data_IF_414781006372
#
_entry.id   IF_414781006372
#
_cell.length_a   1.000
_cell.length_b   1.000
_cell.length_c   1.000
_cell.angle_alpha   90.00
_cell.angle_beta   90.00
_cell.angle_gamma   90.00
#
_symmetry.space_group_name_H-M   'P 1'
#
loop_
_entity.id
_entity.type
_entity.pdbx_description
1 polymer ?
#
# COMPACT_ATOMS: atom_id res chain seq x y z
N UNK A 1 44.04 6.93 -12.76
CA UNK A 1 43.09 6.20 -12.97
C UNK A 1 42.07 6.61 -11.54
N UNK A 2 41.31 7.08 -11.55
CA UNK A 2 40.09 6.58 -13.13
C UNK A 2 39.06 7.98 -13.14
N UNK A 3 38.03 7.86 -13.96
CA UNK A 3 36.49 8.80 -14.32
C UNK A 3 36.90 9.74 -14.99
N UNK A 4 35.91 9.79 -16.01
CA UNK A 4 34.53 10.57 -15.69
C UNK A 4 34.07 11.12 -17.54
N UNK A 5 32.80 10.72 -16.97
CA UNK A 5 32.07 11.91 -18.08
C UNK A 5 31.35 10.98 -19.54
N UNK A 6 30.72 10.36 -20.09
CA UNK A 6 29.79 10.02 -21.31
C UNK A 6 28.15 11.37 -20.70
N UNK A 7 28.31 11.91 -21.51
CA UNK A 7 26.78 13.07 -21.62
C UNK A 7 25.96 12.26 -22.26
N UNK A 8 25.01 11.81 -21.71
CA UNK A 8 23.54 11.67 -22.30
C UNK A 8 22.69 12.89 -22.19
N UNK A 9 22.24 13.18 -23.93
CA UNK A 9 21.23 14.39 -24.05
C UNK A 9 20.04 15.05 -23.73
N UNK A 10 20.09 16.09 -22.64
CA UNK A 10 18.63 16.62 -22.26
C UNK A 10 17.69 16.70 -22.73
N UNK A 11 17.55 17.09 -23.99
CA UNK A 11 16.17 17.55 -24.20
C UNK A 11 14.90 17.40 -24.35
N UNK A 12 14.39 16.01 -24.10
CA UNK A 12 13.25 15.13 -23.94
C UNK A 12 12.66 15.57 -22.81
N UNK A 13 13.08 15.59 -21.74
CA UNK A 13 12.37 15.45 -20.54
C UNK A 13 12.30 16.90 -20.26
N UNK A 14 12.13 17.88 -20.98
CA UNK A 14 12.06 19.03 -20.90
C UNK A 14 10.40 19.52 -21.26
N UNK A 15 9.63 19.13 -21.74
CA UNK A 15 8.78 19.54 -22.20
C UNK A 15 7.72 18.69 -21.57
N UNK A 16 7.35 17.77 -20.61
CA UNK A 16 6.68 17.74 -19.25
C UNK A 16 6.55 18.04 -18.34
N UNK A 17 8.10 18.67 -17.91
CA UNK A 17 8.21 19.32 -16.81
C UNK A 17 7.48 20.58 -16.52
N UNK A 18 7.49 21.44 -17.24
CA UNK A 18 6.37 22.89 -17.49
C UNK A 18 4.80 22.92 -17.01
N UNK A 19 4.39 21.97 -16.86
CA UNK A 19 2.95 22.08 -15.86
C UNK A 19 3.11 21.38 -14.38
N UNK A 20 4.06 22.06 -13.70
CA UNK A 20 4.34 21.68 -12.19
C UNK A 20 3.69 22.96 -11.69
N UNK A 21 2.29 23.44 -11.59
CA UNK A 21 1.71 23.79 -10.51
C UNK A 21 2.60 23.61 -9.07
N UNK A 22 2.29 24.97 -8.26
CA UNK A 22 3.60 24.74 -6.99
C UNK A 22 3.00 23.88 -5.75
N UNK A 23 2.39 22.73 -6.06
CA UNK A 23 1.70 22.25 -4.62
C UNK A 23 3.14 21.69 -3.63
N UNK A 24 3.16 22.36 -2.62
CA UNK A 24 4.12 21.35 -1.58
C UNK A 24 4.48 20.12 -2.05
N UNK A 25 5.62 19.90 -2.30
CA UNK A 25 5.79 18.02 -2.19
C UNK A 25 5.65 17.13 -1.46
N UNK A 26 4.60 17.15 -0.60
CA UNK A 26 4.65 15.76 0.03
C UNK A 26 4.16 15.20 -0.59
N UNK A 27 4.89 14.43 -1.03
CA UNK A 27 5.22 12.58 -1.37
C UNK A 27 4.52 11.97 -0.10
N UNK A 28 3.08 11.59 -0.67
CA UNK A 28 2.55 10.40 0.27
C UNK A 28 3.05 8.75 0.13
N UNK A 29 2.85 8.39 1.29
CA UNK A 29 4.13 6.84 0.75
C UNK A 29 2.70 5.96 0.42
N UNK A 30 1.63 6.16 0.04
CA UNK A 30 0.49 5.60 -0.42
C UNK A 30 0.98 5.91 -1.87
N UNK A 31 1.30 6.91 -2.63
CA UNK A 31 1.76 7.30 -3.99
C UNK A 31 2.88 6.73 -4.23
N UNK A 32 4.29 7.00 -3.33
CA UNK A 32 5.47 5.51 -3.39
C UNK A 32 4.88 4.68 -3.66
N UNK A 33 4.09 3.74 -3.00
CA UNK A 33 3.64 2.50 -2.80
C UNK A 33 3.51 2.11 -4.31
N UNK A 34 2.43 2.72 -4.37
CA UNK A 34 2.09 3.05 -6.10
C UNK A 34 3.45 2.93 -7.49
N UNK A 35 3.69 3.67 -6.90
CA UNK A 35 4.88 4.03 -8.19
C UNK A 35 5.82 2.98 -8.06
N UNK A 36 6.24 2.23 -6.84
CA UNK A 36 7.18 1.35 -6.58
C UNK A 36 6.57 -0.14 -7.27
N UNK A 37 5.50 -0.28 -7.04
CA UNK A 37 4.85 -2.01 -7.42
C UNK A 37 4.88 -1.40 -9.20
N UNK A 38 4.18 -0.24 -9.67
CA UNK A 38 4.26 0.06 -11.42
C UNK A 38 5.69 -0.29 -12.33
N UNK A 39 6.54 0.41 -11.54
CA UNK A 39 8.05 -0.03 -11.80
C UNK A 39 8.68 -1.39 -11.60
N UNK A 40 8.54 -1.91 -10.48
CA UNK A 40 8.64 -3.63 -10.38
C UNK A 40 7.42 -4.80 -11.81
N UNK A 41 6.48 -3.64 -12.63
CA UNK A 41 5.72 -4.30 -13.58
C UNK A 41 4.79 -5.06 -13.10
N UNK A 42 4.00 -5.08 -11.74
CA UNK A 42 3.37 -5.88 -11.42
C UNK A 42 1.90 -6.17 -11.37
N UNK A 43 1.18 -6.92 -11.86
CA UNK A 43 0.16 -7.10 -12.43
C UNK A 43 -0.94 -8.09 -11.79
N UNK A 44 -0.66 -8.42 -10.60
CA UNK A 44 -1.70 -9.08 -9.47
C UNK A 44 -2.24 -8.09 -8.87
N UNK A 45 -3.46 -8.38 -8.38
CA UNK A 45 -4.18 -7.83 -7.21
C UNK A 45 -3.47 -7.31 -5.68
N UNK A 46 -3.89 -5.95 -5.17
CA UNK A 46 -3.25 -5.84 -3.94
C UNK A 46 -4.22 -5.78 -2.60
N UNK A 47 -4.30 -6.53 -1.68
CA UNK A 47 -4.41 -6.65 -0.96
C UNK A 47 -4.45 -5.16 0.45
N UNK A 48 -5.21 -4.47 0.60
CA UNK A 48 -4.93 -3.49 1.60
C UNK A 48 -5.44 -3.75 2.59
N UNK A 49 -4.63 -4.01 3.85
CA UNK A 49 -4.91 -3.59 4.89
C UNK A 49 -4.58 -1.83 5.61
N UNK A 50 -5.68 -1.07 5.04
CA UNK A 50 -5.27 0.20 5.11
C UNK A 50 -6.30 1.18 4.54
N UNK A 51 -6.22 2.41 4.39
CA UNK A 51 -7.40 3.42 3.79
C UNK A 51 -7.47 3.53 2.72
N UNK A 52 -9.11 4.29 2.47
CA UNK A 52 -8.99 4.54 0.74
C UNK A 52 -7.91 5.44 -0.30
N UNK A 53 -7.11 6.04 0.52
CA UNK A 53 -5.78 6.65 0.02
C UNK A 53 -5.07 5.89 -0.67
N UNK A 54 -4.86 4.64 0.04
CA UNK A 54 -3.74 3.63 -0.65
C UNK A 54 -4.61 3.31 -2.12
N UNK A 55 -6.07 3.03 -1.90
CA UNK A 55 -6.70 2.62 -2.94
C UNK A 55 -6.50 3.31 -4.31
N UNK A 56 -6.82 4.68 -4.20
CA UNK A 56 -6.97 5.98 -5.16
C UNK A 56 -5.55 5.89 -5.89
N UNK A 57 -4.24 5.54 -4.77
CA UNK A 57 -2.70 5.92 -5.60
C UNK A 57 -2.94 4.72 -6.40
N UNK A 58 -3.28 3.21 -5.90
CA UNK A 58 -3.26 2.27 -6.79
C UNK A 58 -4.22 1.91 -8.31
N UNK A 59 -4.73 2.96 -8.00
CA UNK A 59 -6.20 3.41 -9.00
C UNK A 59 -5.73 3.61 -10.02
N UNK A 60 -4.99 4.85 -9.74
CA UNK A 60 -4.51 5.95 -10.78
C UNK A 60 -3.39 5.11 -11.57
N UNK A 61 -2.30 4.12 -11.00
CA UNK A 61 -1.18 3.78 -11.66
C UNK A 61 -1.80 1.93 -12.64
N UNK A 62 -3.59 2.23 -12.68
CA UNK A 62 -4.24 0.80 -12.79
C UNK A 62 -3.89 -0.38 -12.46
N UNK A 63 -3.70 -0.72 -10.95
CA UNK A 63 -3.44 -1.36 -10.29
C UNK A 63 -4.49 -2.04 -9.33
N UNK A 64 -4.87 -3.49 -9.40
CA UNK A 64 -6.40 -3.95 -9.39
C UNK A 64 -5.82 -4.26 -7.68
N UNK A 65 -6.48 -3.87 -6.78
CA UNK A 65 -6.80 -3.98 -5.55
C UNK A 65 -8.61 -4.58 -4.89
N UNK A 66 -8.66 -4.58 -3.42
CA UNK A 66 -8.99 -5.28 -2.51
C UNK A 66 -9.08 -5.07 -1.12
N UNK A 67 -9.90 -5.34 0.06
CA UNK A 67 -9.90 -4.88 1.14
C UNK A 67 -9.64 -3.73 1.91
N UNK A 68 -10.11 -2.88 1.08
CA UNK A 68 -10.75 -1.06 1.77
C UNK A 68 -11.87 -1.53 2.62
N UNK A 69 -11.76 -1.12 3.72
CA UNK A 69 -13.46 -0.46 4.39
C UNK A 69 -13.55 -1.68 5.62
N UNK A 70 -14.82 -2.12 6.01
CA UNK A 70 -15.20 -3.25 6.83
C UNK A 70 -14.83 -3.82 6.41
N UNK A 71 -14.52 -5.37 6.90
CA UNK A 71 -14.50 -6.83 6.77
C UNK A 71 -15.02 -7.74 8.60
N UNK A 72 -16.60 -7.45 8.77
CA UNK A 72 -16.65 -7.67 9.80
C UNK A 72 -16.74 -9.63 9.80
N UNK A 73 -16.52 -9.94 11.18
CA UNK A 73 -16.17 -10.77 11.26
C UNK A 73 -18.10 -11.63 12.39
N UNK A 74 -18.35 -12.56 11.25
CA UNK A 74 -19.79 -12.58 11.40
C UNK A 74 -20.15 -13.51 12.07
N UNK A 75 -19.10 -15.07 12.62
CA UNK A 75 -19.14 -16.49 12.69
C UNK A 75 -17.93 -16.38 13.88
N UNK A 76 -18.00 -17.44 14.73
CA UNK A 76 -16.71 -18.28 15.65
C UNK A 76 -15.88 -17.88 14.84
N UNK A 77 -14.31 -18.59 15.45
CA UNK A 77 -13.01 -18.60 14.50
C UNK A 77 -13.21 -20.15 13.93
N UNK A 78 -13.53 -21.37 14.32
CA UNK A 78 -14.02 -22.10 13.32
C UNK A 78 -14.72 -22.67 11.98
N UNK A 79 -15.57 -21.90 12.01
CA UNK A 79 -16.55 -21.37 11.05
C UNK A 79 -16.08 -20.63 9.99
N UNK A 80 -14.80 -19.25 10.46
CA UNK A 80 -14.18 -18.61 9.73
C UNK A 80 -13.47 -19.12 9.20
N UNK A 81 -12.58 -20.12 9.79
CA UNK A 81 -11.56 -20.22 8.58
C UNK A 81 -11.57 -21.55 8.12
N UNK A 82 -12.96 -22.41 8.21
CA UNK A 82 -13.38 -23.36 7.32
C UNK A 82 -14.39 -23.18 6.45
N UNK A 83 -14.72 -22.14 6.33
CA UNK A 83 -15.91 -21.45 5.36
C UNK A 83 -15.52 -19.63 4.97
N UNK A 84 -14.92 -19.12 5.64
CA UNK A 84 -15.30 -17.52 5.62
C UNK A 84 -14.49 -16.92 5.20
N UNK A 85 -13.43 -17.48 5.37
CA UNK A 85 -11.88 -17.33 5.17
C UNK A 85 -11.49 -18.11 3.25
N UNK A 86 -12.01 -16.82 2.47
CA UNK A 86 -11.78 -17.38 1.42
C UNK A 86 -10.70 -15.79 0.36
N UNK A 87 -9.56 -16.33 0.03
CA UNK A 87 -8.89 -15.61 -0.59
C UNK A 87 -8.73 -16.11 -1.78
N UNK A 88 -8.49 -14.58 -2.59
CA UNK A 88 -8.16 -14.08 -4.04
C UNK A 88 -7.45 -14.54 -4.44
N UNK A 89 -7.17 -15.70 -5.35
CA UNK A 89 -5.76 -16.48 -5.27
C UNK A 89 -4.78 -15.43 -6.93
N UNK A 90 -5.18 -14.23 -6.97
CA UNK A 90 -5.31 -13.44 -8.17
C UNK A 90 -3.93 -12.23 -7.31
N UNK A 91 -4.14 -11.75 -5.61
CA UNK A 91 -3.36 -11.53 -4.95
C UNK A 91 -1.86 -11.87 -5.05
N UNK A 92 -1.57 -11.06 -5.02
CA UNK A 92 0.26 -10.96 -4.86
C UNK A 92 1.49 -9.93 -4.33
N UNK A 93 0.43 -9.04 -3.51
CA UNK A 93 1.27 -8.58 -2.74
C UNK A 93 -0.15 -7.90 -1.83
N UNK A 94 0.63 -7.45 -0.30
CA UNK A 94 -0.12 -7.01 0.74
C UNK A 94 0.50 -5.50 1.34
N UNK A 95 -0.39 -4.32 1.04
CA UNK A 95 0.39 -2.96 1.35
C UNK A 95 -0.48 -2.78 2.56
N UNK A 96 0.29 -2.67 3.92
CA UNK A 96 -0.27 -1.74 5.38
C UNK A 96 -0.20 -0.32 5.38
N UNK A 97 -0.81 -0.22 5.90
CA UNK A 97 -1.25 1.58 6.50
C UNK A 97 -2.12 1.75 7.67
N UNK A 98 -2.57 3.08 7.92
CA UNK A 98 -3.47 3.33 8.76
C UNK A 98 -5.23 2.93 8.07
N UNK A 99 -5.71 2.12 9.09
CA UNK A 99 -7.06 1.34 8.41
C UNK A 99 -7.88 1.59 10.05
N UNK A 100 -8.91 2.65 9.49
CA UNK A 100 -9.68 2.58 11.02
C UNK A 100 -10.65 1.24 10.89
N UNK A 101 -10.60 0.48 10.12
CA UNK A 101 -11.17 -0.57 10.01
C UNK A 101 -10.87 -2.20 10.06
N UNK A 102 -9.21 -2.00 10.91
CA UNK A 102 -8.37 -2.78 11.09
C UNK A 102 -9.33 -3.75 12.07
N UNK A 103 -8.72 -5.27 11.70
CA UNK A 103 -9.44 -6.09 12.58
C UNK A 103 -9.05 -7.81 12.35
N UNK A 104 -9.26 -8.85 13.19
CA UNK A 104 -8.60 -9.64 13.09
C UNK A 104 -8.78 -10.53 11.61
N UNK A 105 -9.74 -10.44 10.99
CA UNK A 105 -9.84 -11.38 9.42
C UNK A 105 -9.16 -10.33 8.92
N UNK A 106 -8.64 -9.37 9.02
CA UNK A 106 -8.26 -8.66 7.40
C UNK A 106 -6.69 -8.88 7.90
N UNK A 107 -6.29 -9.23 9.66
CA UNK A 107 -4.94 -9.36 9.59
C UNK A 107 -4.56 -10.72 9.08
N UNK A 108 -5.70 -12.11 9.34
CA UNK A 108 -5.71 -13.46 9.44
C UNK A 108 -5.46 -13.27 7.52
N UNK A 109 -6.12 -12.59 6.72
CA UNK A 109 -6.34 -12.77 5.21
C UNK A 109 -4.80 -12.14 4.64
N UNK A 110 -3.86 -11.23 5.27
CA UNK A 110 -2.89 -10.57 5.09
C UNK A 110 -2.13 -11.76 5.43
N UNK A 111 -1.68 -12.17 6.77
CA UNK A 111 -0.88 -13.42 6.75
C UNK A 111 -0.75 -14.32 6.22
N UNK A 112 -2.21 -14.64 5.85
CA UNK A 112 -2.43 -15.83 4.46
C UNK A 112 -1.49 -15.64 3.18
N UNK A 113 -2.33 -14.35 2.79
CA UNK A 113 -1.59 -13.93 1.42
C UNK A 113 0.30 -14.02 1.51
N UNK A 114 0.77 -13.73 2.36
CA UNK A 114 1.94 -13.09 2.96
C UNK A 114 2.66 -14.43 2.81
N UNK A 115 2.15 -15.72 3.68
CA UNK A 115 2.55 -17.06 3.20
C UNK A 115 2.99 -17.68 1.95
N UNK A 116 2.47 -17.34 1.05
CA UNK A 116 3.22 -17.39 -0.06
C UNK A 116 4.44 -16.16 -0.32
N UNK A 117 5.82 -17.16 -0.57
CA UNK A 117 7.02 -16.16 -0.29
C UNK A 117 7.29 -15.24 -2.18
N UNK A 118 6.05 -15.34 -2.75
CA UNK A 118 6.59 -14.85 -4.18
C UNK A 118 5.85 -13.51 -3.90
N UNK A 119 4.99 -13.30 -3.16
CA UNK A 119 3.82 -12.02 -2.51
C UNK A 119 4.72 -10.76 -1.90
N UNK A 120 4.46 -10.05 -2.38
CA UNK A 120 5.26 -8.75 -2.05
C UNK A 120 4.53 -7.61 -0.54
N UNK A 121 5.13 -7.88 0.39
CA UNK A 121 5.02 -7.10 1.26
C UNK A 121 5.47 -5.83 1.41
N UNK A 122 4.58 -4.53 1.86
CA UNK A 122 4.55 -3.48 2.10
C UNK A 122 4.27 -2.67 3.40
N UNK A 123 4.75 -2.34 4.03
CA UNK A 123 4.01 -1.22 5.06
C UNK A 123 4.98 -0.01 5.00
N UNK A 124 3.87 0.79 5.00
CA UNK A 124 3.32 2.56 4.28
C UNK A 124 4.56 3.14 4.82
N UNK A 125 4.83 3.48 6.09
CA UNK A 125 5.50 3.89 6.82
C UNK A 125 6.01 3.10 8.28
N UNK A 126 6.58 3.22 9.15
CA UNK A 126 7.01 2.73 10.65
C UNK A 126 6.70 3.83 11.44
N UNK A 127 5.86 4.43 11.23
CA UNK A 127 5.95 5.30 12.49
C UNK A 127 4.80 4.93 13.86
N UNK A 128 5.56 4.79 14.84
CA UNK A 128 4.97 3.74 15.80
C UNK A 128 3.51 4.90 16.38
N UNK A 129 3.53 6.07 16.28
CA UNK A 129 2.42 6.41 16.60
C UNK A 129 1.88 8.04 15.53
N UNK A 130 0.34 7.73 15.80
CA UNK A 130 0.15 8.89 14.81
C UNK A 130 -0.02 10.11 15.45
N UNK A 131 0.57 11.52 15.21
CA UNK A 131 0.42 12.81 16.05
C UNK A 131 -1.38 12.86 16.30
N UNK A 132 -1.41 13.32 17.57
CA UNK A 132 -2.65 13.93 17.88
C UNK A 132 -2.31 14.39 19.11
N UNK A 133 -2.88 15.85 19.08
CA UNK A 133 -2.84 16.72 20.04
C UNK A 133 -3.69 16.35 21.10
N UNK A 134 -4.40 15.01 21.81
CA UNK A 134 -5.31 14.80 22.31
C UNK A 134 -4.49 14.29 23.93
N UNK A 135 -4.88 14.88 24.98
CA UNK A 135 -4.18 14.50 26.16
C UNK A 135 -4.96 12.86 27.00
N UNK A 136 -4.01 11.93 26.63
CA UNK A 136 -4.29 10.92 26.81
C UNK A 136 -4.72 9.78 25.63
N UNK A 137 -5.08 10.49 24.70
CA UNK A 137 -5.21 9.21 23.08
C UNK A 137 -3.57 8.71 23.14
N UNK A 138 -3.14 7.31 22.76
CA UNK A 138 -2.21 6.83 21.87
C UNK A 138 -3.25 6.24 20.26
N UNK A 139 -2.74 7.03 19.37
CA UNK A 139 -3.58 6.67 18.19
C UNK A 139 -2.49 5.59 17.63
N UNK A 140 -2.46 4.14 17.16
CA UNK A 140 -1.39 3.43 16.15
C UNK A 140 -1.06 4.05 15.06
N UNK A 141 0.27 4.55 15.20
CA UNK A 141 0.96 4.92 13.72
C UNK A 141 0.39 4.08 12.22
N UNK A 142 1.04 4.26 11.21
CA UNK A 142 0.94 3.40 10.19
C UNK A 142 2.12 2.27 10.07
N UNK A 143 2.67 2.26 11.10
CA UNK A 143 3.62 0.66 11.46
C UNK A 143 2.93 -0.56 12.38
#
# INVERSE_FOLDING_TARGET
SPDRDVNLNLPVLSSRAAQHDQREEILSTSYLTACYLKDLGFNQKVFIVGSIGIAKELEAVGIRHLGVGPDPVLTDLGSLVSQDLKLDPEVGAVVVGFDLHFNFLKMMKAASYTNNPDCVFIATNTDERFPMDAANIVVPGKG
#
